data_IF_141174521300
#
_entry.id   IF_141174521300
#
_cell.length_a   1.000
_cell.length_b   1.000
_cell.length_c   1.000
_cell.angle_alpha   90.00
_cell.angle_beta   90.00
_cell.angle_gamma   90.00
#
_symmetry.space_group_name_H-M   'P 1'
#
loop_
_entity.id
_entity.type
_entity.pdbx_description
1 polymer ?
#
# COMPACT_ATOMS: atom_id res chain seq x y z
N UNK A 1 -1.52 -12.74 26.18
CA UNK A 1 -1.42 -11.60 25.00
C UNK A 1 -0.63 -12.00 24.48
N UNK A 2 0.01 -13.52 24.01
CA UNK A 2 1.20 -13.41 22.78
C UNK A 2 0.51 -14.01 21.86
N UNK A 3 -0.03 -14.04 20.67
CA UNK A 3 -0.17 -14.83 19.10
C UNK A 3 -0.55 -14.11 17.96
N UNK A 4 -0.74 -12.92 17.96
CA UNK A 4 -1.56 -12.42 16.44
C UNK A 4 0.22 -12.17 15.75
N UNK A 5 1.23 -11.86 16.65
CA UNK A 5 2.41 -11.54 15.99
C UNK A 5 3.46 -12.38 15.15
N UNK A 6 2.50 -13.88 15.05
CA UNK A 6 4.06 -14.80 14.64
C UNK A 6 3.05 -15.55 13.59
N UNK A 7 3.79 -15.21 12.30
CA UNK A 7 3.43 -16.09 11.03
C UNK A 7 3.38 -17.54 11.02
N UNK A 8 2.83 -17.91 10.62
CA UNK A 8 3.11 -19.49 10.19
C UNK A 8 4.54 -19.77 9.24
N UNK A 9 5.39 -20.78 9.95
CA UNK A 9 7.00 -20.88 9.18
C UNK A 9 6.68 -21.62 7.95
N UNK A 10 6.81 -20.88 7.27
CA UNK A 10 6.74 -21.91 5.44
C UNK A 10 6.74 -20.95 4.20
N UNK A 11 7.93 -19.83 3.54
CA UNK A 11 8.07 -19.88 2.39
C UNK A 11 8.90 -18.19 2.39
N UNK A 12 10.58 -19.03 1.86
CA UNK A 12 11.44 -17.92 2.53
C UNK A 12 11.06 -16.83 0.76
N UNK A 13 11.12 -15.88 1.53
CA UNK A 13 10.88 -14.75 0.39
C UNK A 13 12.60 -14.53 -0.39
N UNK A 14 12.08 -14.45 -1.66
CA UNK A 14 13.80 -14.16 -2.42
C UNK A 14 13.71 -12.91 -1.66
N UNK A 15 15.24 -12.47 -1.80
CA UNK A 15 15.98 -11.57 -1.04
C UNK A 15 15.55 -10.18 -1.82
N UNK A 16 14.66 -9.67 -1.14
CA UNK A 16 14.21 -7.95 -1.59
C UNK A 16 15.52 -7.41 -1.96
N UNK A 17 15.62 -6.56 -2.97
CA UNK A 17 16.10 -5.42 -3.36
C UNK A 17 16.21 -4.32 -2.06
N UNK A 18 17.27 -4.03 -1.17
CA UNK A 18 16.84 -2.72 -0.40
C UNK A 18 15.96 -1.47 -1.34
N UNK A 19 14.54 -1.09 -1.04
CA UNK A 19 13.95 -0.15 -1.38
C UNK A 19 15.27 0.98 -0.66
N UNK A 20 15.37 1.65 -1.70
CA UNK A 20 16.22 3.01 -1.26
C UNK A 20 15.84 3.98 -0.23
N UNK A 21 15.97 4.14 0.87
CA UNK A 21 15.52 4.53 1.82
C UNK A 21 15.91 6.52 1.30
N UNK A 22 17.03 6.34 0.96
CA UNK A 22 17.44 7.36 0.29
C UNK A 22 16.66 9.39 -0.23
N UNK A 23 15.51 8.71 -0.35
CA UNK A 23 14.53 9.80 -0.37
C UNK A 23 14.17 10.11 0.54
N UNK A 24 14.08 10.24 1.92
CA UNK A 24 13.37 10.90 2.89
C UNK A 24 14.56 11.12 3.90
N UNK A 25 14.27 12.35 4.07
CA UNK A 25 15.08 12.89 5.56
C UNK A 25 14.12 12.66 6.74
N UNK A 26 14.45 11.97 7.70
CA UNK A 26 14.06 11.07 8.79
C UNK A 26 13.12 12.67 9.52
N UNK A 27 11.96 12.41 10.05
CA UNK A 27 10.77 13.22 10.40
C UNK A 27 11.29 13.37 11.86
N UNK A 28 11.17 14.76 12.07
CA UNK A 28 11.69 15.48 13.30
C UNK A 28 9.94 15.56 14.08
N UNK A 29 9.73 14.27 14.30
CA UNK A 29 8.44 14.31 15.31
C UNK A 29 8.63 14.54 16.22
N UNK A 30 7.78 14.88 16.77
CA UNK A 30 7.92 14.79 18.68
C UNK A 30 7.21 13.46 19.47
N UNK A 31 8.52 12.34 18.53
CA UNK A 31 7.49 10.99 18.94
C UNK A 31 7.58 10.38 20.63
N UNK A 32 7.15 11.26 21.19
CA UNK A 32 7.25 11.31 22.75
C UNK A 32 6.08 10.72 23.63
N UNK A 33 5.18 10.75 22.58
CA UNK A 33 3.45 10.10 23.00
C UNK A 33 3.17 9.64 22.32
N UNK A 34 2.49 8.20 23.22
CA UNK A 34 1.87 6.78 22.35
C UNK A 34 0.91 7.00 21.78
N UNK A 35 0.81 6.53 20.29
CA UNK A 35 0.03 6.66 19.58
C UNK A 35 -0.96 6.49 19.70
N UNK A 36 -1.08 4.89 20.75
CA UNK A 36 -2.60 3.99 20.96
C UNK A 36 -3.29 5.09 22.22
N UNK A 37 -2.46 6.17 22.84
CA UNK A 37 -3.37 6.91 23.52
C UNK A 37 -3.88 8.60 22.57
N UNK A 38 -3.81 8.14 21.21
CA UNK A 38 -4.25 9.51 20.23
C UNK A 38 -5.39 8.84 19.22
N UNK A 39 -6.89 9.34 19.43
CA UNK A 39 -7.42 8.82 19.02
C UNK A 39 -8.05 9.34 17.63
N UNK A 40 -7.04 10.26 17.19
CA UNK A 40 -6.63 10.74 15.87
C UNK A 40 -6.12 9.72 14.78
N UNK A 41 -5.73 8.96 15.26
CA UNK A 41 -5.02 7.69 14.75
C UNK A 41 -6.10 6.98 14.21
N UNK A 42 -7.19 6.76 14.58
CA UNK A 42 -8.59 6.28 13.93
C UNK A 42 -8.95 6.66 12.31
N UNK A 43 -8.34 7.48 12.31
CA UNK A 43 -8.89 7.88 10.64
C UNK A 43 -7.27 7.48 9.52
N UNK A 44 -5.62 7.78 10.13
CA UNK A 44 -4.90 7.19 9.27
C UNK A 44 -5.12 5.41 9.47
N UNK A 45 -5.40 4.79 10.45
CA UNK A 45 -5.54 3.43 10.13
C UNK A 45 -6.49 2.60 9.83
N UNK A 46 -7.68 3.05 9.73
CA UNK A 46 -8.72 3.16 9.32
C UNK A 46 -8.71 3.26 7.94
N UNK A 47 -7.91 4.25 7.17
CA UNK A 47 -8.03 4.01 5.76
C UNK A 47 -7.00 2.86 5.39
N UNK A 48 -5.48 2.60 6.28
CA UNK A 48 -4.83 1.61 5.76
C UNK A 48 -5.46 0.24 5.74
N UNK A 49 -6.87 -0.19 6.99
CA UNK A 49 -7.77 -1.11 7.14
C UNK A 49 -7.99 -1.51 5.96
N UNK A 50 -8.94 -0.41 5.25
CA UNK A 50 -9.54 -0.48 4.05
C UNK A 50 -8.92 -0.69 2.73
N UNK A 51 -7.64 -0.28 3.12
CA UNK A 51 -6.88 -0.58 1.62
C UNK A 51 -6.05 -1.48 1.37
N UNK A 52 -6.05 -2.41 2.96
CA UNK A 52 -5.54 -3.98 3.29
C UNK A 52 -6.88 -4.78 2.64
N UNK A 53 -7.74 -4.21 3.17
CA UNK A 53 -8.93 -5.24 2.19
C UNK A 53 -9.44 -5.38 1.12
N UNK A 54 -9.43 -4.32 0.28
CA UNK A 54 -8.91 -3.80 -1.01
C UNK A 54 -7.85 -4.65 -1.53
N UNK A 55 -6.59 -4.35 -1.28
CA UNK A 55 -5.48 -5.54 -1.90
C UNK A 55 -5.74 -6.54 -1.88
N UNK A 56 -6.13 -7.36 -0.74
CA UNK A 56 -6.49 -8.93 -0.45
C UNK A 56 -7.51 -9.27 -1.36
N UNK A 57 -8.69 -8.59 -1.98
CA UNK A 57 -9.12 -8.86 -2.92
C UNK A 57 -8.86 -8.45 -4.13
N UNK A 58 -7.88 -7.42 -4.63
CA UNK A 58 -7.38 -7.47 -5.84
C UNK A 58 -6.50 -8.57 -6.43
N UNK A 59 -5.51 -8.82 -5.02
CA UNK A 59 -4.48 -10.18 -4.68
C UNK A 59 -5.46 -11.38 -5.50
N UNK A 60 -6.42 -11.42 -4.78
CA UNK A 60 -7.54 -13.23 -5.22
C UNK A 60 -7.92 -12.70 -6.59
N UNK A 61 -8.14 -11.46 -6.98
CA UNK A 61 -8.97 -11.40 -7.83
C UNK A 61 -7.05 -11.84 -9.38
N UNK A 62 -6.40 -11.40 -8.98
CA UNK A 62 -5.00 -11.12 -9.86
C UNK A 62 -4.59 -13.04 -9.98
N UNK A 63 -5.00 -13.55 -8.29
CA UNK A 63 -4.87 -14.84 -8.63
C UNK A 63 -5.76 -16.11 -9.31
N UNK A 64 -6.76 -15.29 -9.85
CA UNK A 64 -7.65 -15.99 -10.81
C UNK A 64 -7.68 -15.71 -12.03
N UNK A 65 -7.27 -14.39 -12.18
CA UNK A 65 -7.77 -13.65 -13.85
C UNK A 65 -6.18 -13.94 -14.37
N UNK A 66 -5.05 -13.61 -14.11
CA UNK A 66 -3.92 -13.39 -14.31
C UNK A 66 -3.55 -14.54 -15.63
N UNK A 67 -3.17 -14.55 -16.77
CA UNK A 67 -2.56 -15.20 -17.61
C UNK A 67 -1.13 -15.78 -17.11
N UNK A 68 -0.39 -15.31 -16.54
CA UNK A 68 0.48 -15.50 -16.01
C UNK A 68 0.99 -16.10 -14.81
N UNK A 69 1.43 -17.89 -14.85
CA UNK A 69 1.24 -18.61 -13.59
C UNK A 69 2.24 -18.09 -12.36
N UNK A 70 3.46 -17.31 -13.02
CA UNK A 70 4.17 -16.55 -11.72
C UNK A 70 3.42 -15.58 -10.96
N UNK A 71 2.42 -14.24 -11.62
CA UNK A 71 1.82 -13.41 -11.28
C UNK A 71 0.64 -14.04 -10.28
N UNK A 72 0.29 -15.10 -10.82
CA UNK A 72 -0.61 -16.05 -9.97
C UNK A 72 -0.62 -16.63 -8.59
N UNK A 73 0.93 -17.18 -8.65
CA UNK A 73 1.27 -17.93 -7.22
C UNK A 73 1.36 -16.92 -6.73
N UNK A 74 2.36 -15.51 -7.13
CA UNK A 74 2.68 -14.62 -6.05
C UNK A 74 1.77 -13.82 -5.59
N UNK A 75 0.62 -13.75 -6.13
CA UNK A 75 -0.54 -12.77 -6.28
C UNK A 75 -1.47 -13.80 -4.65
N UNK A 76 -1.66 -14.85 -4.72
CA UNK A 76 -2.20 -16.22 -4.10
C UNK A 76 -1.28 -16.45 -2.58
N UNK A 77 -0.40 -16.30 -3.00
CA UNK A 77 0.66 -17.25 -1.87
C UNK A 77 1.74 -16.10 -1.17
N UNK A 78 2.05 -14.90 -1.37
CA UNK A 78 2.84 -14.15 -1.02
C UNK A 78 1.62 -12.88 -0.58
N UNK A 79 1.29 -11.85 -1.89
CA UNK A 79 0.76 -11.09 -1.56
C UNK A 79 -0.66 -10.89 -0.84
N UNK A 80 -1.25 -11.89 -0.95
CA UNK A 80 -2.96 -12.02 -0.33
C UNK A 80 -2.75 -12.57 1.23
N UNK A 81 -1.62 -13.16 1.40
CA UNK A 81 -1.80 -13.85 2.64
C UNK A 81 -0.83 -12.33 3.90
N UNK A 82 0.21 -11.51 2.96
CA UNK A 82 0.38 -10.45 3.56
C UNK A 82 -0.76 -9.39 4.28
N UNK A 83 -1.49 -9.09 3.12
CA UNK A 83 -2.48 -7.99 2.80
C UNK A 83 -3.63 -8.68 4.27
N UNK A 84 -3.55 -9.96 4.78
CA UNK A 84 -4.73 -10.71 5.47
C UNK A 84 -4.23 -9.89 6.75
N UNK A 85 -2.86 -10.61 7.13
CA UNK A 85 -1.97 -10.30 8.41
C UNK A 85 -2.26 -8.80 8.18
N UNK A 86 -1.68 -7.93 7.24
CA UNK A 86 -2.02 -6.23 7.31
C UNK A 86 -3.13 -5.64 8.11
N UNK A 87 -4.27 -6.23 7.47
CA UNK A 87 -5.66 -5.79 7.90
C UNK A 87 -5.95 -6.33 9.45
N UNK A 88 -5.66 -7.51 9.82
CA UNK A 88 -5.76 -7.60 11.26
C UNK A 88 -5.08 -7.29 12.11
N UNK A 89 -3.93 -6.71 11.91
CA UNK A 89 -2.71 -5.68 12.41
C UNK A 89 -3.43 -3.87 12.70
N UNK A 90 -3.96 -3.65 11.37
CA UNK A 90 -4.43 -2.51 11.98
C UNK A 90 -5.50 -2.56 12.50
N UNK A 91 -6.24 -3.56 12.26
CA UNK A 91 -7.93 -3.54 12.69
C UNK A 91 -7.92 -4.39 14.76
N UNK A 92 -6.32 -4.97 15.12
CA UNK A 92 -6.13 -4.83 16.39
C UNK A 92 -5.56 -3.32 17.17
N UNK A 93 -4.86 -2.48 16.18
CA UNK A 93 -4.84 -1.38 17.05
C UNK A 93 -5.77 -0.47 17.03
N UNK A 94 -6.77 -0.69 15.71
CA UNK A 94 -8.13 -0.01 15.86
C UNK A 94 -8.39 0.19 17.49
N UNK A 95 -8.83 -1.03 17.75
CA UNK A 95 -9.31 -1.98 18.83
C UNK A 95 -8.82 -1.22 20.22
N UNK A 96 -7.32 -1.12 20.02
CA UNK A 96 -6.85 -0.13 21.16
C UNK A 96 -6.97 0.77 21.73
N UNK A 97 -7.36 1.85 20.61
CA UNK A 97 -7.62 3.13 19.90
C UNK A 97 -8.53 3.75 21.60
N UNK A 98 -8.48 4.64 22.25
CA UNK A 98 -8.96 5.25 23.57
C UNK A 98 -10.80 5.91 22.66
N UNK A 99 -11.87 4.94 23.64
CA UNK A 99 -13.15 5.67 23.13
C UNK A 99 -13.76 5.21 22.05
N UNK A 100 -13.08 3.88 21.04
CA UNK A 100 -13.23 3.15 19.66
C UNK A 100 -13.96 1.88 19.88
N UNK A 101 -15.05 2.54 19.62
CA UNK A 101 -16.23 1.00 19.74
C UNK A 101 -16.11 -0.05 19.21
N UNK A 102 -16.00 0.24 17.36
CA UNK A 102 -15.39 -0.40 16.30
C UNK A 102 -15.09 -0.05 15.07
N UNK A 103 -14.39 -0.70 14.22
CA UNK A 103 -13.63 0.15 13.09
C UNK A 103 -15.26 0.73 12.27
N UNK A 104 -14.67 2.31 11.70
CA UNK A 104 -15.78 2.80 11.05
C UNK A 104 -16.16 2.28 9.72
N UNK A 105 -17.19 2.95 9.28
CA UNK A 105 -18.34 2.81 8.11
C UNK A 105 -17.10 2.19 6.95
N UNK A 106 -17.16 1.84 5.67
CA UNK A 106 -16.44 1.29 4.88
C UNK A 106 -16.68 2.91 4.38
N UNK A 107 -15.33 3.51 3.62
CA UNK A 107 -15.52 4.96 2.98
C UNK A 107 -15.96 4.54 1.63
N UNK A 108 -16.36 5.66 0.93
CA UNK A 108 -16.63 5.64 -0.05
C UNK A 108 -15.73 5.06 -1.49
N UNK A 109 -14.41 5.66 -1.07
CA UNK A 109 -13.25 5.86 -1.57
C UNK A 109 -12.92 4.25 -1.88
N UNK A 110 -13.03 3.45 -0.95
CA UNK A 110 -13.06 1.88 -0.78
C UNK A 110 -14.05 1.32 -1.40
N UNK A 111 -15.15 1.57 -1.46
CA UNK A 111 -16.04 1.38 -2.49
C UNK A 111 -15.95 0.71 -3.57
N UNK A 112 -15.49 2.56 -4.12
CA UNK A 112 -15.52 2.74 -5.11
C UNK A 112 -14.15 1.88 -6.29
N UNK A 113 -12.64 2.17 -5.33
CA UNK A 113 -11.85 0.85 -5.18
C UNK A 113 -12.35 -0.66 -5.91
N UNK A 114 -13.26 -0.82 -4.32
CA UNK A 114 -13.68 -2.64 -5.06
C UNK A 114 -14.73 -2.37 -5.96
N UNK A 115 -15.36 -1.66 -6.22
CA UNK A 115 -16.29 -1.92 -7.50
C UNK A 115 -15.41 -2.16 -8.84
N UNK A 116 -14.47 -1.13 -8.84
CA UNK A 116 -13.71 -1.27 -9.88
C UNK A 116 -12.68 -2.64 -10.09
N UNK A 117 -12.14 -3.32 -8.86
CA UNK A 117 -11.46 -4.56 -8.86
C UNK A 117 -12.28 -5.48 -9.25
N UNK A 118 -13.63 -5.35 -9.17
CA UNK A 118 -14.41 -7.16 -9.36
C UNK A 118 -14.87 -6.27 -10.75
N UNK A 119 -14.82 -5.03 -11.36
CA UNK A 119 -15.62 -5.02 -13.08
C UNK A 119 -14.03 -4.94 -13.79
N UNK A 120 -12.87 -5.46 -12.95
CA UNK A 120 -11.65 -5.24 -14.01
C UNK A 120 -11.62 -6.42 -14.65
N UNK A 121 -11.47 -6.45 -15.54
CA UNK A 121 -10.98 -8.05 -16.47
C UNK A 121 -9.69 -8.05 -17.16
N UNK A 122 -8.91 -7.10 -17.04
CA UNK A 122 -7.58 -7.00 -17.06
C UNK A 122 -6.28 -6.85 -16.06
N UNK A 123 -5.43 -7.96 -15.95
CA UNK A 123 -4.68 -7.85 -14.73
C UNK A 123 -3.37 -7.19 -14.86
N UNK A 124 -3.01 -6.27 -15.87
CA UNK A 124 -2.19 -5.56 -15.69
C UNK A 124 -2.67 -4.40 -14.92
N UNK A 125 -4.19 -3.65 -15.52
CA UNK A 125 -4.49 -2.61 -14.76
C UNK A 125 -5.00 -2.92 -13.23
N UNK A 126 -4.69 -3.82 -12.74
CA UNK A 126 -5.04 -4.79 -11.19
C UNK A 126 -3.45 -4.59 -10.70
N UNK A 127 -2.36 -5.21 -11.44
CA UNK A 127 -0.88 -4.76 -11.08
C UNK A 127 -0.31 -3.70 -11.08
N UNK A 128 -0.76 -2.67 -11.93
CA UNK A 128 -0.77 -0.98 -11.49
C UNK A 128 -1.33 -0.31 -10.37
N UNK A 129 -2.72 -1.10 -10.45
CA UNK A 129 -3.20 -0.44 -9.07
C UNK A 129 -2.71 -0.79 -7.95
N UNK A 130 -2.42 -1.86 -7.83
CA UNK A 130 -1.96 -2.53 -6.57
C UNK A 130 -0.61 -1.56 -6.04
N UNK A 131 0.45 -1.70 -6.96
CA UNK A 131 1.75 -1.30 -6.88
C UNK A 131 1.62 0.58 -6.60
N UNK A 132 0.55 1.59 -7.05
CA UNK A 132 0.25 2.37 -6.69
C UNK A 132 -0.82 3.43 -5.18
N UNK A 133 -0.84 1.75 -4.78
CA UNK A 133 -1.64 1.86 -3.50
C UNK A 133 -0.40 1.83 -2.69
N UNK A 134 0.31 0.53 -2.45
CA UNK A 134 1.20 0.47 -2.07
C UNK A 134 2.38 1.16 -2.07
N UNK A 135 2.90 1.88 -3.28
CA UNK A 135 4.22 2.68 -3.04
C UNK A 135 3.74 4.11 -2.63
N UNK A 136 1.93 4.62 -2.15
CA UNK A 136 1.56 5.51 -1.62
C UNK A 136 1.92 4.98 -0.46
N UNK A 137 1.96 4.21 0.76
CA UNK A 137 1.76 3.52 1.64
C UNK A 137 3.04 3.81 2.45
N UNK A 138 4.18 3.63 1.53
CA UNK A 138 5.18 3.66 2.16
C UNK A 138 5.63 4.56 2.98
N UNK A 139 5.52 5.61 2.38
CA UNK A 139 6.00 7.01 3.47
C UNK A 139 5.81 6.92 4.25
N UNK A 140 4.20 6.81 4.94
CA UNK A 140 3.29 6.70 5.86
C UNK A 140 3.94 5.71 6.64
N UNK A 141 4.28 4.33 6.10
CA UNK A 141 5.07 3.68 7.15
C UNK A 141 6.28 3.73 7.79
N UNK A 142 6.92 4.11 6.84
CA UNK A 142 8.55 5.06 7.17
C UNK A 142 8.11 5.71 8.66
N UNK A 143 7.24 6.73 8.53
CA UNK A 143 7.15 7.38 9.50
C UNK A 143 6.25 6.82 10.94
N UNK A 144 5.56 5.83 10.77
CA UNK A 144 4.97 4.78 11.74
C UNK A 144 6.10 3.81 12.40
N UNK A 145 7.24 3.69 11.53
CA UNK A 145 8.22 3.03 11.65
C UNK A 145 9.16 3.47 13.26
N UNK A 146 9.25 4.84 12.95
CA UNK A 146 9.84 5.85 14.50
C UNK A 146 8.86 5.35 15.75
N UNK A 147 8.01 4.80 15.53
CA UNK A 147 7.07 4.52 16.96
C UNK A 147 7.88 3.71 18.05
N UNK A 148 7.39 3.97 18.99
CA UNK A 148 8.46 2.86 20.02
C UNK A 148 8.11 1.38 19.90
N UNK A 149 8.80 1.09 20.47
CA UNK A 149 8.51 -0.64 20.44
C UNK A 149 7.38 -1.09 21.07
N UNK A 150 6.78 -1.79 20.67
CA UNK A 150 6.84 -2.74 20.00
C UNK A 150 6.77 -2.00 18.25
N UNK A 151 5.13 -1.62 18.63
CA UNK A 151 4.94 -0.52 17.27
C UNK A 151 5.17 -0.85 16.00
N UNK A 152 6.61 0.07 16.25
CA UNK A 152 7.77 0.63 15.27
C UNK A 152 8.09 -0.70 14.60
N UNK A 153 8.83 -2.07 15.38
CA UNK A 153 8.83 -2.97 14.34
C UNK A 153 7.61 -3.82 13.77
N UNK A 154 6.69 -3.18 13.98
CA UNK A 154 5.58 -4.00 13.54
C UNK A 154 5.56 -3.24 12.11
N UNK A 155 5.32 -1.92 12.04
CA UNK A 155 5.36 -0.96 11.03
C UNK A 155 6.28 -1.24 9.86
N UNK A 156 7.72 -1.29 10.48
CA UNK A 156 9.03 -1.85 10.03
C UNK A 156 8.66 -3.41 9.12
N UNK A 157 8.24 -4.12 9.95
CA UNK A 157 7.86 -5.51 8.67
C UNK A 157 6.72 -4.91 7.85
N UNK A 158 5.58 -4.26 7.94
CA UNK A 158 4.69 -4.05 7.35
C UNK A 158 5.32 -3.15 5.84
N UNK A 159 6.06 -2.39 6.14
CA UNK A 159 7.05 -1.44 5.02
C UNK A 159 7.57 -2.49 4.48
N UNK A 160 8.13 -3.63 4.92
CA UNK A 160 9.08 -4.23 4.32
C UNK A 160 8.57 -5.04 3.28
N UNK A 161 7.11 -5.37 3.66
CA UNK A 161 6.53 -6.31 2.70
C UNK A 161 6.26 -5.72 1.78
N UNK A 162 5.25 -4.51 1.81
CA UNK A 162 4.92 -3.14 1.16
C UNK A 162 6.23 -3.00 -0.57
N UNK A 163 7.43 -2.94 0.23
CA UNK A 163 8.61 -3.07 -0.84
C UNK A 163 8.42 -4.04 -1.52
N UNK A 164 8.05 -5.33 -1.13
CA UNK A 164 8.62 -6.96 -1.80
C UNK A 164 7.37 -6.22 -2.84
N UNK A 165 6.18 -5.98 -2.54
CA UNK A 165 4.85 -6.05 -3.69
C UNK A 165 5.14 -5.36 -4.71
N UNK A 166 5.44 -3.84 -3.93
CA UNK A 166 5.62 -2.90 -5.30
C UNK A 166 7.15 -3.22 -6.01
N UNK A 167 8.26 -3.84 -5.57
CA UNK A 167 9.16 -4.54 -6.06
C UNK A 167 9.29 -5.34 -7.68
N UNK A 168 8.17 -6.13 -7.02
CA UNK A 168 7.54 -7.48 -7.66
C UNK A 168 6.93 -7.20 -9.11
N UNK A 169 5.76 -6.28 -8.32
CA UNK A 169 4.95 -5.46 -9.82
C UNK A 169 5.93 -4.88 -10.40
N UNK A 170 6.60 -3.86 -10.18
CA UNK A 170 7.64 -2.93 -10.34
C UNK A 170 8.35 -3.98 -12.05
N UNK A 171 9.40 -5.24 -11.21
CA UNK A 171 9.60 -6.35 -12.24
C UNK A 171 8.93 -6.79 -13.52
N UNK A 172 7.54 -7.08 -13.20
CA UNK A 172 7.09 -7.93 -13.61
C UNK A 172 6.09 -6.51 -14.73
N UNK A 173 5.95 -5.44 -14.73
CA UNK A 173 5.91 -4.76 -15.28
C UNK A 173 7.04 -4.59 -16.85
N UNK A 174 8.11 -4.38 -16.29
CA UNK A 174 9.22 -3.96 -16.72
C UNK A 174 9.59 -5.49 -17.73
N UNK A 175 9.40 -6.27 -17.39
CA UNK A 175 9.62 -7.66 -18.11
C UNK A 175 8.21 -7.73 -19.06
N UNK A 176 7.41 -8.05 -18.73
CA UNK A 176 5.81 -7.52 -20.19
C UNK A 176 6.24 -6.85 -21.05
N UNK A 177 6.47 -5.35 -20.58
CA UNK A 177 7.14 -4.38 -21.79
C UNK A 177 8.06 -5.00 -22.69
N UNK A 178 9.02 -5.64 -21.83
CA UNK A 178 10.03 -5.70 -22.99
C UNK A 178 10.09 -7.04 -23.91
N UNK A 179 9.10 -7.71 -23.02
CA UNK A 179 8.64 -8.86 -24.09
C UNK A 179 7.65 -9.06 -25.36
N UNK A 180 6.67 -7.59 -24.70
CA UNK A 180 5.76 -7.11 -25.77
C UNK A 180 6.42 -6.29 -26.99
N UNK A 181 5.75 -7.05 -28.40
CA UNK A 181 6.01 -6.10 -29.86
C UNK A 181 5.68 -4.34 -29.26
N UNK A 182 6.03 -3.80 -30.15
CA UNK A 182 6.07 -2.16 -30.34
C UNK A 182 4.54 -1.62 -29.97
N UNK A 183 3.91 -2.16 -31.07
CA UNK A 183 2.24 -2.19 -30.80
C UNK A 183 2.05 -2.46 -28.88
N UNK A 184 2.20 -3.20 -28.91
CA UNK A 184 1.30 -4.34 -27.42
C UNK A 184 2.15 -3.25 -26.24
N UNK A 185 3.61 -2.70 -26.74
CA UNK A 185 4.22 -1.87 -25.23
C UNK A 185 3.51 -0.26 -25.34
N UNK A 186 3.16 -0.22 -26.40
CA UNK A 186 2.67 1.77 -26.61
C UNK A 186 1.29 1.31 -25.72
N UNK A 187 0.28 0.45 -25.80
CA UNK A 187 -0.81 0.11 -25.71
C UNK A 187 -0.53 -0.12 -24.04
N UNK A 188 0.17 -0.41 -23.46
CA UNK A 188 0.22 -1.27 -22.26
C UNK A 188 1.50 0.23 -21.27
N UNK A 189 2.14 1.00 -21.96
CA UNK A 189 2.23 2.34 -21.67
C UNK A 189 1.37 3.04 -21.13
N UNK A 190 0.44 3.43 -22.30
CA UNK A 190 -0.61 4.22 -22.35
C UNK A 190 -1.63 3.61 -20.97
N UNK A 191 -1.73 2.81 -21.05
CA UNK A 191 -2.78 1.98 -20.00
C UNK A 191 -2.52 2.14 -18.80
N UNK A 192 -0.93 1.86 -18.66
CA UNK A 192 0.22 2.19 -17.12
C UNK A 192 -0.33 3.98 -16.69
N UNK A 193 -0.35 4.50 -17.97
CA UNK A 193 -0.30 6.04 -17.47
C UNK A 193 -2.09 6.40 -17.12
N UNK A 194 -2.63 5.36 -17.64
CA UNK A 194 -4.30 6.05 -17.32
C UNK A 194 -4.57 5.71 -16.01
N UNK A 195 -4.39 5.08 -15.34
CA UNK A 195 -4.40 3.82 -14.09
C UNK A 195 -3.94 4.55 -13.48
N UNK A 196 -2.36 5.00 -13.55
CA UNK A 196 -1.56 6.20 -12.49
C UNK A 196 -2.87 7.54 -12.28
N UNK A 197 -2.88 8.29 -13.46
CA UNK A 197 -4.29 9.13 -13.47
C UNK A 197 -5.25 8.98 -12.46
N UNK A 198 -5.84 7.72 -12.84
CA UNK A 198 -7.04 7.49 -11.99
C UNK A 198 -6.90 7.63 -10.79
N UNK A 199 -6.06 6.65 -9.98
CA UNK A 199 -5.82 6.63 -8.58
C UNK A 199 -5.18 7.79 -8.26
N UNK A 200 -4.45 8.95 -8.82
CA UNK A 200 -4.03 10.16 -8.36
C UNK A 200 -4.80 10.97 -8.24
N UNK A 201 -5.95 11.05 -9.35
CA UNK A 201 -6.85 12.09 -9.21
C UNK A 201 -7.78 11.92 -8.67
N UNK A 202 -8.52 10.62 -8.55
CA UNK A 202 -10.23 9.59 -8.28
C UNK A 202 -9.82 9.58 -6.78
N UNK A 203 -9.18 8.52 -6.19
CA UNK A 203 -8.83 7.91 -5.25
C UNK A 203 -8.11 9.08 -4.42
N UNK A 204 -6.68 9.07 -4.50
CA UNK A 204 -5.66 9.83 -3.56
C UNK A 204 -6.43 10.90 -2.98
N UNK A 205 -7.12 11.88 -3.45
CA UNK A 205 -7.30 13.34 -2.74
C UNK A 205 -8.56 12.59 -1.92
N UNK A 206 -9.70 11.69 -1.88
CA UNK A 206 -10.77 10.98 -1.03
C UNK A 206 -9.97 10.47 0.23
N UNK A 207 -8.97 9.32 -0.16
CA UNK A 207 -7.78 9.05 1.25
C UNK A 207 -6.87 10.44 1.82
N UNK A 208 -6.40 11.34 0.94
CA UNK A 208 -6.05 12.36 1.72
C UNK A 208 -7.18 12.65 3.07
N UNK A 209 -7.83 13.76 2.23
CA UNK A 209 -8.79 14.20 3.25
C UNK A 209 -9.46 13.69 4.03
N UNK A 210 -9.76 12.24 4.37
CA UNK A 210 -10.69 11.64 5.21
C UNK A 210 -9.65 11.13 6.04
N UNK A 211 -8.29 10.67 5.68
CA UNK A 211 -7.63 9.39 6.53
C UNK A 211 -6.02 10.21 6.73
N UNK A 212 -5.64 11.18 6.15
CA UNK A 212 -4.40 11.51 6.40
C UNK A 212 -4.94 13.10 7.18
N UNK A 213 -5.27 14.15 6.62
CA UNK A 213 -5.69 15.44 6.79
C UNK A 213 -5.90 15.56 8.15
N UNK A 214 -6.65 14.91 9.08
CA UNK A 214 -6.33 14.58 10.79
C UNK A 214 -5.09 14.22 11.60
N UNK A 215 -4.18 13.61 10.67
CA UNK A 215 -2.85 12.91 11.27
C UNK A 215 -2.18 13.80 11.33
N UNK A 216 -1.90 14.01 10.16
CA UNK A 216 -0.49 14.83 9.60
C UNK A 216 0.23 15.47 10.82
N UNK A 217 -0.53 16.99 10.94
CA UNK A 217 -0.01 17.13 12.07
C UNK A 217 0.94 16.62 13.15
N UNK A 218 0.39 15.42 13.58
CA UNK A 218 0.65 14.36 14.43
C UNK A 218 2.57 13.63 14.15
N UNK A 219 2.25 13.71 12.91
CA UNK A 219 3.54 12.58 12.26
C UNK A 219 4.40 13.94 12.04
N UNK A 220 4.11 15.18 12.26
CA UNK A 220 5.57 16.37 11.96
C UNK A 220 5.46 16.75 10.94
N UNK A 221 3.99 16.75 9.58
CA UNK A 221 4.16 16.68 8.33
C UNK A 221 2.83 17.51 8.08
N UNK A 222 2.85 18.24 7.01
CA UNK A 222 1.88 19.05 6.50
C UNK A 222 1.37 18.54 5.15
N UNK A 223 0.26 18.82 5.43
CA UNK A 223 -1.08 17.81 3.81
C UNK A 223 -0.03 18.29 2.78
N UNK A 224 0.39 19.25 2.75
CA UNK A 224 1.37 20.07 1.42
C UNK A 224 2.71 19.23 0.96
N UNK A 225 3.52 19.02 2.23
CA UNK A 225 4.93 18.11 2.23
C UNK A 225 4.32 16.49 1.55
N UNK A 226 3.29 15.58 2.47
CA UNK A 226 2.56 14.66 2.21
C UNK A 226 2.63 14.72 0.46
N UNK A 227 1.53 15.60 -0.22
CA UNK A 227 1.01 15.53 -1.51
C UNK A 227 2.29 15.92 -2.78
N UNK A 228 3.77 16.84 -2.01
CA UNK A 228 4.41 16.80 -3.04
C UNK A 228 5.29 15.54 -2.44
N UNK A 229 5.78 14.64 -1.83
CA UNK A 229 6.39 13.77 -1.64
C UNK A 229 5.80 12.33 -2.31
N UNK A 230 4.04 12.39 -2.13
CA UNK A 230 3.46 11.15 -3.15
C UNK A 230 3.35 11.38 -4.78
N UNK A 231 3.42 12.71 -5.29
CA UNK A 231 3.53 13.10 -6.66
C UNK A 231 5.38 12.40 -6.82
N UNK A 232 6.35 13.03 -6.14
CA UNK A 232 7.69 12.30 -6.24
C UNK A 232 7.68 10.98 -6.63
N UNK A 233 7.12 10.52 -5.38
CA UNK A 233 7.25 8.76 -5.60
C UNK A 233 6.61 7.97 -6.69
N UNK A 234 5.39 9.17 -7.25
CA UNK A 234 4.73 8.46 -8.38
C UNK A 234 5.46 8.68 -9.82
N UNK A 235 6.20 9.42 -9.48
CA UNK A 235 6.56 10.20 -10.89
C UNK A 235 7.45 9.09 -11.10
N UNK A 236 8.57 9.04 -9.81
CA UNK A 236 9.69 8.22 -10.04
C UNK A 236 9.32 6.83 -10.43
N UNK A 237 8.43 6.31 -9.94
CA UNK A 237 7.72 4.78 -10.12
C UNK A 237 7.50 4.84 -11.44
N UNK A 238 7.22 5.86 -12.03
CA UNK A 238 6.64 5.97 -13.58
C UNK A 238 8.34 5.35 -13.92
N UNK A 239 8.42 6.66 -14.07
CA UNK A 239 9.82 6.89 -14.57
C UNK A 239 10.68 5.35 -15.21
N UNK A 240 10.96 4.75 -13.81
CA UNK A 240 11.44 3.12 -13.65
C UNK A 240 11.26 2.55 -14.37
N UNK A 241 9.61 2.60 -14.66
CA UNK A 241 8.80 1.40 -14.93
C UNK A 241 9.01 1.71 -16.87
N UNK A 242 8.65 3.25 -17.18
CA UNK A 242 8.34 3.07 -18.77
C UNK A 242 10.11 3.50 -18.86
N UNK A 243 11.06 3.22 -18.43
CA UNK A 243 12.22 3.29 -18.95
C UNK A 243 12.52 1.75 -19.48
#
# INVERSE_FOLDING_TARGET
>A
MASVLSRPRGLAAAPVAPCSSEIYPAPTADATSDPLNRPEFLHLWSGFYYGELAAQELSLCLARTADDPRLQRYSYQVHHADEVWHAEVFAELISQLPGTPAIPPVPAWAEELRDRIHTCTDSLDLVIGSMVVEASALFLLDLQAEFPAPLGATFRRIRQQECGHVSFAKQFLKTMLADSSPPQARQARAQILETFRYMRDRIRPQFVTLHLEPVLPLLGISAQDYRDRARQASQHLLFQILR
#
